data_IF_825132437582
#
_entry.id   IF_825132437582
#
_cell.length_a   1.000
_cell.length_b   1.000
_cell.length_c   1.000
_cell.angle_alpha   90.00
_cell.angle_beta   90.00
_cell.angle_gamma   90.00
#
_symmetry.space_group_name_H-M   'P 1'
#
loop_
_entity.id
_entity.type
_entity.pdbx_description
1 polymer ?
#
# COMPACT_ATOMS: atom_id res chain seq x y z
N UNK A 1 38.95 31.45 -0.19
CA UNK A 1 38.07 31.30 1.60
C UNK A 1 36.32 31.18 1.66
N UNK A 2 35.92 32.27 1.79
CA UNK A 2 34.23 33.16 2.10
C UNK A 2 33.71 32.34 0.89
N UNK A 3 34.19 32.08 -0.09
CA UNK A 3 33.23 31.33 -1.39
C UNK A 3 32.76 30.11 -1.49
N UNK A 4 34.50 29.66 -0.88
CA UNK A 4 34.64 27.70 -0.83
C UNK A 4 33.78 27.88 -0.07
N UNK A 5 33.64 28.12 1.54
CA UNK A 5 32.92 28.16 2.32
C UNK A 5 31.23 27.60 2.60
N UNK A 6 30.51 28.78 1.43
CA UNK A 6 29.47 28.66 0.85
C UNK A 6 28.85 27.12 -0.17
N UNK A 7 29.53 27.05 -1.08
CA UNK A 7 29.65 25.77 -1.69
C UNK A 7 29.58 24.78 -1.08
N UNK A 8 30.59 24.44 -0.07
CA UNK A 8 30.54 23.24 0.73
C UNK A 8 29.22 22.93 1.28
N UNK A 9 28.37 24.40 2.09
CA UNK A 9 27.31 24.39 2.57
C UNK A 9 26.13 24.09 1.75
N UNK A 10 26.22 24.56 0.50
CA UNK A 10 24.63 24.35 -0.57
C UNK A 10 25.52 22.68 -0.83
N UNK A 11 25.94 22.34 -0.72
CA UNK A 11 26.81 20.60 -1.25
C UNK A 11 25.64 20.00 -0.09
N UNK A 12 25.92 20.16 1.10
CA UNK A 12 25.23 19.49 2.13
C UNK A 12 23.72 19.21 1.90
N UNK A 13 23.20 20.14 1.34
CA UNK A 13 21.54 19.95 1.30
C UNK A 13 21.20 18.83 0.39
N UNK A 14 21.81 18.50 -0.20
CA UNK A 14 21.80 17.53 -1.59
C UNK A 14 20.99 16.12 -1.12
N UNK A 15 20.99 15.40 0.03
CA UNK A 15 20.47 13.89 -0.17
C UNK A 15 19.68 14.09 1.08
N UNK A 16 18.18 14.17 0.70
CA UNK A 16 16.88 13.87 1.33
C UNK A 16 16.48 12.26 1.01
N UNK A 17 16.92 11.63 1.39
CA UNK A 17 16.01 10.20 1.27
C UNK A 17 14.52 10.32 1.50
N UNK A 18 13.23 10.37 0.66
CA UNK A 18 12.23 10.59 0.72
C UNK A 18 11.59 9.22 1.06
N UNK A 19 11.70 9.22 2.93
CA UNK A 19 10.06 8.31 3.43
C UNK A 19 8.92 8.95 4.29
N UNK A 20 8.26 8.06 3.62
CA UNK A 20 6.85 8.79 4.23
C UNK A 20 5.98 7.62 5.05
N UNK A 21 5.51 8.86 6.50
CA UNK A 21 5.17 8.23 7.44
C UNK A 21 3.89 8.84 7.35
N UNK A 22 2.56 7.80 7.69
CA UNK A 22 1.09 7.83 7.68
C UNK A 22 0.52 7.66 9.39
N UNK A 23 0.05 8.52 9.54
CA UNK A 23 -1.09 8.52 11.01
C UNK A 23 0.38 8.23 12.14
N UNK A 24 1.77 8.55 11.89
CA UNK A 24 2.74 8.73 12.87
C UNK A 24 3.73 10.06 12.44
N UNK A 25 4.49 9.97 13.26
CA UNK A 25 5.58 11.26 13.29
C UNK A 25 6.72 10.95 12.45
N UNK A 26 7.17 9.69 12.48
CA UNK A 26 8.57 9.39 11.88
C UNK A 26 8.28 7.60 11.45
N UNK A 27 9.21 7.30 10.14
CA UNK A 27 9.24 6.14 9.87
C UNK A 27 9.90 4.95 11.08
N UNK A 28 9.51 3.96 10.72
CA UNK A 28 9.97 2.98 11.28
C UNK A 28 11.48 2.41 10.88
N UNK A 29 12.75 2.03 10.77
CA UNK A 29 14.26 1.48 10.23
C UNK A 29 14.29 2.73 8.72
N UNK A 30 15.50 2.31 8.86
CA UNK A 30 16.30 3.02 7.60
C UNK A 30 16.07 2.56 6.12
N UNK A 31 15.73 1.43 6.25
CA UNK A 31 15.17 0.78 4.72
C UNK A 31 13.31 0.78 4.41
N UNK A 32 12.78 1.68 4.99
CA UNK A 32 11.35 2.06 4.81
C UNK A 32 10.73 3.10 3.49
N UNK A 33 10.37 2.86 2.73
CA UNK A 33 9.74 4.14 1.75
C UNK A 33 8.72 4.20 2.44
N UNK A 34 7.82 3.44 2.87
CA UNK A 34 6.52 3.86 3.33
C UNK A 34 6.16 2.86 4.54
N UNK A 35 5.13 3.93 5.62
CA UNK A 35 5.30 2.88 6.79
C UNK A 35 4.04 3.57 7.22
N UNK A 36 3.05 2.79 8.49
CA UNK A 36 2.15 3.13 9.03
C UNK A 36 1.84 3.22 10.45
N UNK A 37 1.07 4.04 10.80
CA UNK A 37 0.97 3.37 12.73
C UNK A 37 0.71 2.46 12.90
N UNK A 38 1.83 2.20 14.13
CA UNK A 38 1.70 0.65 14.34
C UNK A 38 1.77 0.99 16.32
N UNK A 39 0.91 1.77 16.50
CA UNK A 39 0.23 1.97 17.90
C UNK A 39 -0.18 0.49 17.95
N UNK A 40 -0.20 0.54 19.46
CA UNK A 40 -1.31 -0.97 20.38
C UNK A 40 -2.85 -0.01 19.75
N UNK A 41 -3.44 -1.07 19.29
CA UNK A 41 -5.32 -0.56 19.47
C UNK A 41 -5.49 -0.02 18.08
N UNK A 42 -4.26 0.34 17.01
CA UNK A 42 -4.52 0.47 15.84
C UNK A 42 -5.64 -0.06 14.94
N UNK A 43 -6.44 -0.12 14.58
CA UNK A 43 -7.62 -0.06 13.87
C UNK A 43 -7.59 0.12 12.30
N UNK A 44 -6.77 0.72 11.50
CA UNK A 44 -6.69 1.47 10.59
C UNK A 44 -6.02 0.85 9.97
N UNK A 45 -7.02 -0.08 8.06
CA UNK A 45 -5.94 -0.57 7.60
C UNK A 45 -5.40 0.14 6.43
N UNK A 46 -5.44 -0.06 5.16
CA UNK A 46 -4.53 0.24 3.73
C UNK A 46 -5.98 -0.31 3.08
N UNK A 47 -6.96 0.38 2.42
CA UNK A 47 -8.01 0.18 1.82
C UNK A 47 -7.39 -0.17 0.01
N UNK A 48 -7.36 -1.45 -0.13
CA UNK A 48 -7.47 -1.46 -1.83
C UNK A 48 -8.13 -0.63 -2.81
N UNK A 49 -7.60 -0.12 -3.99
CA UNK A 49 -8.17 0.24 -4.98
C UNK A 49 -9.44 -0.67 -5.46
N UNK A 50 -10.88 -0.42 -5.30
CA UNK A 50 -11.72 -1.45 -6.27
C UNK A 50 -11.94 -1.23 -7.44
N UNK A 51 -12.02 -1.97 -8.57
CA UNK A 51 -11.84 -1.45 -9.76
C UNK A 51 -12.60 -3.01 -10.74
N UNK A 52 -13.70 -2.77 -11.16
CA UNK A 52 -14.35 -3.61 -12.28
C UNK A 52 -13.70 -4.43 -13.09
N UNK A 53 -12.88 -5.35 -13.08
CA UNK A 53 -11.71 -5.78 -13.46
C UNK A 53 -10.01 -5.44 -13.23
N UNK A 54 -9.32 -6.14 -13.69
CA UNK A 54 -8.22 -5.81 -13.16
C UNK A 54 -7.07 -5.21 -14.38
N UNK A 55 -6.32 -4.07 -13.74
CA UNK A 55 -5.75 -3.21 -14.90
C UNK A 55 -4.62 -3.92 -16.03
N UNK A 56 -4.70 -3.39 -17.22
CA UNK A 56 -4.31 -4.22 -18.10
C UNK A 56 -3.26 -3.29 -18.43
N UNK A 57 -2.76 -2.53 -18.32
CA UNK A 57 -1.61 -1.10 -18.08
C UNK A 57 -0.33 -1.84 -18.24
N UNK A 58 0.76 -1.37 -18.06
CA UNK A 58 1.98 -1.50 -17.58
C UNK A 58 2.60 -2.22 -16.04
N UNK A 59 1.58 -3.56 -15.68
CA UNK A 59 1.48 -3.80 -14.46
C UNK A 59 2.96 -4.56 -14.29
N UNK A 60 3.15 -4.18 -12.54
CA UNK A 60 4.83 -4.92 -12.06
C UNK A 60 4.07 -5.60 -10.67
N UNK A 61 4.93 -6.44 -11.09
CA UNK A 61 4.33 -7.80 -9.65
C UNK A 61 4.91 -6.98 -8.15
N UNK A 62 3.84 -7.62 -7.56
CA UNK A 62 3.30 -6.77 -6.19
C UNK A 62 2.06 -5.53 -6.28
N UNK A 63 1.55 -5.52 -7.73
CA UNK A 63 0.15 -4.84 -7.24
C UNK A 63 -0.78 -5.37 -6.98
N UNK A 64 -1.62 -4.98 -6.06
CA UNK A 64 -2.68 -5.22 -5.29
C UNK A 64 -3.97 -4.94 -5.99
N UNK A 65 -5.37 -5.30 -5.22
CA UNK A 65 -6.42 -4.75 -5.81
C UNK A 65 -7.39 -5.57 -5.81
N UNK A 66 -8.72 -4.65 -5.35
CA UNK A 66 -10.27 -5.63 -4.73
C UNK A 66 -10.67 -5.59 -6.56
N UNK A 67 -11.09 -6.82 -7.21
CA UNK A 67 -11.78 -6.74 -8.38
C UNK A 67 -13.66 -7.05 -7.91
N UNK A 68 -14.09 -6.00 -8.29
CA UNK A 68 -15.87 -5.94 -8.14
C UNK A 68 -16.79 -7.15 -8.69
N UNK A 69 -15.66 -7.58 -10.20
CA UNK A 69 -16.23 -8.39 -10.83
C UNK A 69 -16.49 -9.93 -10.60
N UNK A 70 -15.45 -10.16 -10.08
CA UNK A 70 -15.49 -11.40 -8.68
C UNK A 70 -15.70 -11.63 -7.23
N UNK A 71 -15.56 -10.10 -6.93
CA UNK A 71 -15.45 -9.44 -5.21
C UNK A 71 -14.52 -10.35 -4.27
N UNK A 72 -13.18 -10.41 -5.08
CA UNK A 72 -11.62 -10.97 -4.54
C UNK A 72 -10.85 -10.11 -4.49
N UNK A 73 -9.67 -9.94 -3.68
CA UNK A 73 -8.65 -9.25 -2.98
C UNK A 73 -7.94 -10.31 -3.93
N UNK A 74 -7.35 -9.62 -4.79
CA UNK A 74 -5.88 -10.17 -6.13
C UNK A 74 -4.60 -9.75 -5.82
N UNK A 75 -3.73 -10.05 -6.24
CA UNK A 75 -2.53 -9.74 -6.12
C UNK A 75 -1.50 -10.25 -7.77
N UNK A 76 -0.75 -9.33 -7.70
CA UNK A 76 0.00 -9.48 -9.42
C UNK A 76 1.66 -10.27 -9.11
N UNK A 77 1.35 -11.23 -9.10
CA UNK A 77 2.82 -11.92 -8.89
C UNK A 77 3.07 -13.10 -9.57
N UNK A 78 4.95 -13.38 -10.11
CA UNK A 78 5.19 -13.75 -11.16
C UNK A 78 3.98 -13.91 -12.39
N UNK A 79 3.90 -12.50 -13.06
CA UNK A 79 2.90 -11.85 -14.27
C UNK A 79 1.29 -13.10 -14.21
N UNK A 80 1.18 -13.04 -13.35
CA UNK A 80 -0.36 -13.94 -13.00
C UNK A 80 -0.89 -13.39 -12.16
N UNK A 81 -2.42 -12.96 -12.28
CA UNK A 81 -3.13 -12.39 -11.35
C UNK A 81 -3.79 -13.96 -10.56
N UNK A 82 -3.22 -13.54 -8.64
CA UNK A 82 -3.36 -14.27 -8.17
C UNK A 82 -4.76 -13.89 -7.00
N UNK A 83 -5.58 -14.65 -6.80
CA UNK A 83 -6.60 -14.31 -5.38
C UNK A 83 -5.54 -14.88 -4.30
N UNK A 84 -5.82 -14.06 -3.27
CA UNK A 84 -6.06 -13.52 -1.91
C UNK A 84 -6.75 -13.69 -1.04
N UNK A 85 -7.82 -14.31 -1.71
CA UNK A 85 -9.06 -14.32 -1.34
C UNK A 85 -10.45 -15.70 -2.09
N UNK A 86 -11.40 -16.35 -1.50
CA UNK A 86 -12.32 -16.66 -2.22
C UNK A 86 -13.25 -15.50 -2.43
N UNK A 87 -14.37 -15.84 -3.22
CA UNK A 87 -15.57 -14.40 -3.45
C UNK A 87 -16.21 -13.83 -1.87
N UNK A 88 -15.49 -12.72 -1.68
CA UNK A 88 -16.28 -12.13 -0.49
C UNK A 88 -17.58 -11.39 -0.98
N UNK A 89 -17.81 -10.26 -0.49
CA UNK A 89 -18.84 -9.06 -0.80
C UNK A 89 -17.80 -7.62 -1.24
N UNK A 90 -18.59 -7.42 -2.96
CA UNK A 90 -18.62 -5.96 -3.12
C UNK A 90 -19.46 -4.52 -2.76
N UNK A 91 -20.43 -5.15 -1.85
CA UNK A 91 -22.31 -4.26 -1.84
C UNK A 91 -21.44 -2.95 -0.70
N UNK A 92 -20.29 -2.99 -0.13
CA UNK A 92 -20.17 -2.22 0.92
C UNK A 92 -19.16 -0.93 -0.54
N UNK A 93 -19.01 -1.47 -1.92
CA UNK A 93 -17.80 -0.48 -2.47
C UNK A 93 -18.60 0.41 -2.82
N UNK A 94 -18.65 1.72 -2.39
CA UNK A 94 -19.02 3.12 -3.60
C UNK A 94 -18.55 2.81 -5.04
N UNK A 95 -19.19 2.81 -5.67
CA UNK A 95 -18.71 3.26 -7.46
C UNK A 95 -18.58 4.58 -7.73
N UNK A 96 -17.41 4.72 -7.93
CA UNK A 96 -16.84 5.95 -8.84
C UNK A 96 -16.86 5.79 -10.28
N UNK A 97 -17.77 6.17 -11.18
CA UNK A 97 -17.65 6.08 -13.00
C UNK A 97 -16.75 7.23 -13.70
N UNK A 98 -16.29 8.29 -12.68
CA UNK A 98 -15.64 9.27 -13.23
C UNK A 98 -14.46 8.60 -14.10
N UNK A 99 -14.10 9.15 -15.48
CA UNK A 99 -13.15 9.10 -15.67
C UNK A 99 -11.78 9.00 -14.86
N UNK A 100 -10.69 8.14 -14.90
CA UNK A 100 -9.39 8.35 -14.51
C UNK A 100 -8.41 9.22 -15.11
N UNK A 101 -8.39 10.47 -14.80
CA UNK A 101 -7.59 11.23 -14.99
C UNK A 101 -6.24 11.50 -14.37
N UNK A 102 -4.99 11.59 -15.06
CA UNK A 102 -3.78 11.86 -14.63
C UNK A 102 -2.67 10.61 -14.48
N UNK A 103 -1.85 11.13 -13.50
CA UNK A 103 -1.11 9.81 -13.11
C UNK A 103 -1.10 10.01 -12.01
N UNK A 104 -0.76 8.34 -10.85
CA UNK A 104 -0.97 8.04 -9.92
C UNK A 104 0.39 8.58 -9.02
N UNK A 105 0.70 8.70 -7.56
CA UNK A 105 1.79 9.02 -7.07
C UNK A 105 2.59 7.83 -7.14
N UNK A 106 4.30 8.24 -7.08
CA UNK A 106 5.36 7.53 -6.67
C UNK A 106 6.01 7.93 -5.63
N UNK A 107 6.45 6.70 -4.63
CA UNK A 107 7.00 7.64 -4.10
C UNK A 107 8.40 6.71 -3.66
N UNK A 108 9.92 7.37 -3.08
CA UNK A 108 10.52 6.56 -3.25
C UNK A 108 11.84 6.82 -4.21
N UNK A 109 11.37 6.86 -5.64
CA UNK A 109 12.09 7.18 -6.67
C UNK A 109 11.62 8.69 -7.42
N UNK A 110 11.95 9.09 -8.70
CA UNK A 110 11.50 10.26 -8.91
C UNK A 110 10.70 10.24 -10.64
N UNK A 111 10.49 9.01 -10.64
CA UNK A 111 9.53 8.24 -11.78
C UNK A 111 9.54 7.02 -11.39
N UNK A 112 8.40 5.99 -11.96
CA UNK A 112 8.48 5.22 -12.40
C UNK A 112 7.44 4.77 -13.73
N UNK A 113 7.96 3.36 -14.60
CA UNK A 113 7.33 3.08 -15.85
C UNK A 113 6.05 1.96 -15.08
N UNK A 114 5.38 1.81 -14.20
CA UNK A 114 4.52 1.04 -13.52
C UNK A 114 3.29 1.77 -13.70
N UNK A 115 2.34 1.43 -13.97
CA UNK A 115 0.83 1.72 -14.26
C UNK A 115 -0.04 1.56 -12.65
N UNK A 116 0.21 2.64 -12.12
CA UNK A 116 -0.68 2.46 -10.71
C UNK A 116 -1.42 3.52 -9.97
N UNK A 117 -2.07 3.65 -9.33
CA UNK A 117 -2.79 4.65 -8.11
C UNK A 117 -1.62 5.48 -6.95
N UNK A 118 -0.85 4.34 -6.79
CA UNK A 118 0.18 4.25 -5.58
C UNK A 118 1.37 3.21 -6.17
N UNK A 119 2.77 3.89 -6.20
CA UNK A 119 3.72 3.07 -6.87
C UNK A 119 4.72 3.33 -6.26
N UNK A 120 5.60 2.19 -5.32
CA UNK A 120 6.79 2.64 -4.67
C UNK A 120 7.35 1.58 -5.19
N UNK A 121 8.49 2.95 -5.55
CA UNK A 121 9.75 2.69 -6.41
C UNK A 121 11.16 2.52 -5.64
N UNK A 122 11.77 1.71 -4.96
CA UNK A 122 12.75 1.64 -4.61
C UNK A 122 13.61 0.27 -4.54
N UNK A 123 14.97 0.58 -4.67
CA UNK A 123 15.94 -0.80 -4.93
C UNK A 123 16.01 -1.03 -3.85
N UNK A 124 16.23 -0.75 -2.02
CA UNK A 124 16.88 -1.37 -0.61
C UNK A 124 15.45 -1.22 0.42
N UNK A 125 14.21 -0.11 0.15
CA UNK A 125 13.12 0.07 0.88
C UNK A 125 11.91 -0.89 0.59
N UNK A 126 11.53 -1.02 2.06
CA UNK A 126 10.28 -1.90 1.94
C UNK A 126 8.90 -0.92 2.52
N UNK A 127 7.90 -1.32 1.99
CA UNK A 127 6.48 -0.70 2.77
C UNK A 127 6.49 -1.58 4.34
N UNK A 128 6.87 -1.02 5.37
CA UNK A 128 5.51 -1.95 6.51
C UNK A 128 4.27 -1.58 6.32
N UNK A 129 3.52 -2.26 6.43
CA UNK A 129 1.80 -2.46 6.57
C UNK A 129 1.64 -1.78 7.86
N UNK A 130 -0.06 -1.42 7.86
CA UNK A 130 -0.50 -1.28 9.00
C UNK A 130 -0.52 -2.11 9.36
N UNK A 131 -0.63 -1.94 11.16
CA UNK A 131 -0.05 -3.27 11.87
C UNK A 131 -1.44 -3.03 12.36
N UNK A 132 -2.12 -4.56 12.86
CA UNK A 132 -3.35 -4.22 13.39
C UNK A 132 -3.45 -5.77 14.25
N UNK A 133 -3.59 -5.59 15.50
CA UNK A 133 -3.69 -7.09 16.11
C UNK A 133 -5.08 -8.15 15.84
N UNK A 134 -5.32 -9.26 16.04
CA UNK A 134 -6.14 -10.09 15.57
C UNK A 134 -7.47 -8.81 14.75
N UNK A 135 -6.91 -8.66 13.23
CA UNK A 135 -8.28 -7.46 12.67
C UNK A 135 -9.38 -8.17 12.88
N UNK A 136 -9.74 -9.65 12.53
CA UNK A 136 -11.55 -10.15 12.54
C UNK A 136 -12.34 -9.76 14.05
N UNK A 137 -11.39 -9.37 14.75
CA UNK A 137 -12.01 -9.13 16.73
C UNK A 137 -11.94 -7.44 16.45
N UNK A 138 -11.01 -6.88 15.72
CA UNK A 138 -10.85 -5.13 16.54
C UNK A 138 -11.03 -4.13 15.68
N UNK A 139 -11.43 -4.76 13.90
CA UNK A 139 -11.97 -3.77 13.47
C UNK A 139 -13.37 -3.63 12.93
N UNK A 140 -14.24 -2.95 13.39
CA UNK A 140 -15.29 -3.43 13.84
C UNK A 140 -16.08 -3.19 12.07
N UNK A 141 -15.93 -2.75 11.84
CA UNK A 141 -16.31 -2.07 10.02
C UNK A 141 -15.45 -2.47 9.26
N UNK A 142 -14.81 -3.13 8.64
CA UNK A 142 -14.02 -3.49 7.79
C UNK A 142 -14.19 -3.30 6.41
N UNK A 143 -13.29 -2.68 5.44
CA UNK A 143 -14.09 -2.41 3.93
C UNK A 143 -13.60 -3.40 3.02
N UNK A 144 -14.59 -3.55 2.00
CA UNK A 144 -13.78 -4.41 0.95
C UNK A 144 -12.52 -4.31 0.45
N UNK A 145 -11.86 -4.83 0.45
CA UNK A 145 -10.07 -4.50 -0.10
C UNK A 145 -9.36 -3.78 1.03
N UNK A 146 -9.92 -4.24 2.23
CA UNK A 146 -8.93 -3.25 3.56
C UNK A 146 -7.66 -4.88 3.57
N UNK A 147 -6.65 -4.22 3.69
CA UNK A 147 -5.92 -5.51 3.85
C UNK A 147 -4.61 -4.84 5.60
N UNK A 148 -4.26 -5.25 5.89
CA UNK A 148 -2.97 -4.94 6.93
C UNK A 148 -2.01 -6.18 7.54
N UNK A 149 -1.18 -6.11 8.04
CA UNK A 149 -0.09 -6.94 9.04
C UNK A 149 -1.11 -7.72 9.93
N UNK A 150 -1.13 -8.64 10.56
CA UNK A 150 -1.97 -8.77 11.88
C UNK A 150 -0.56 -9.11 12.61
N UNK A 151 -0.46 -8.72 13.49
CA UNK A 151 0.47 -8.85 14.73
C UNK A 151 0.91 -10.12 15.36
N UNK A 152 -0.47 -10.25 15.42
CA UNK A 152 -1.08 -11.65 16.77
C UNK A 152 -0.60 -13.21 16.01
N UNK A 153 -1.18 -12.98 14.51
CA UNK A 153 -1.03 -14.23 13.57
C UNK A 153 0.52 -14.09 13.12
N UNK A 154 0.97 -13.19 12.84
CA UNK A 154 2.16 -12.81 12.39
C UNK A 154 1.80 -13.09 10.64
N UNK A 155 1.01 -12.66 9.61
CA UNK A 155 0.63 -13.11 8.58
C UNK A 155 0.31 -11.93 8.15
N UNK A 156 -0.22 -11.63 6.56
CA UNK A 156 -0.74 -10.75 5.90
C UNK A 156 -2.65 -10.74 5.93
N UNK A 157 -2.92 -10.24 6.12
CA UNK A 157 -4.84 -10.00 6.60
C UNK A 157 -5.58 -9.17 5.35
N UNK A 158 -6.13 -10.08 4.51
CA UNK A 158 -6.80 -9.07 4.20
C UNK A 158 -8.34 -9.39 3.86
N UNK A 159 -9.46 -8.38 3.76
CA UNK A 159 -10.63 -8.47 4.35
C UNK A 159 -11.30 -8.50 2.52
N UNK A 160 -12.42 -9.27 2.02
CA UNK A 160 -13.12 -9.25 0.88
C UNK A 160 -14.38 -8.92 1.04
N UNK A 161 -14.88 -8.34 2.24
CA UNK A 161 -15.85 -7.50 2.16
C UNK A 161 -16.79 -8.99 3.12
N UNK A 162 -16.35 -9.57 3.55
CA UNK A 162 -17.79 -10.93 4.17
C UNK A 162 -16.21 -11.40 5.30
N UNK A 163 -15.38 -11.82 4.87
CA UNK A 163 -14.40 -12.71 5.85
C UNK A 163 -12.88 -11.86 5.48
N UNK A 164 -12.32 -11.95 6.63
CA UNK A 164 -11.07 -11.91 6.42
C UNK A 164 -10.04 -13.53 6.46
N UNK A 165 -9.12 -13.14 5.52
CA UNK A 165 -8.20 -14.02 4.31
C UNK A 165 -6.87 -13.88 5.12
N UNK A 166 -5.90 -14.73 5.48
CA UNK A 166 -4.52 -14.90 6.07
C UNK A 166 -3.98 -15.62 5.37
N UNK A 167 -2.55 -15.04 5.14
CA UNK A 167 -1.05 -15.67 4.04
C UNK A 167 0.08 -15.55 5.23
N UNK A 168 0.25 -16.37 4.48
CA UNK A 168 2.15 -16.43 5.51
C UNK A 168 2.83 -16.72 4.46
#
# INVERSE_FOLDING_TARGET
MKNIGITVALAVFNFSAAQVAIGKQTVDGSSTVLDFNNISGNTNGLILPATSGLPTGSLVNGTFGFDVTDSKVKVYENDVWKPLSDAGSSSAVIINNSAELGKGVVIGALSSTADGVLVLESQDKAMILPQIATPHINVKNPYPGMMCYDTASKTLAVFDGAVWNYWK
#
